data_IF_516219260618
#
_entry.id   IF_516219260618
#
_cell.length_a   1.000
_cell.length_b   1.000
_cell.length_c   1.000
_cell.angle_alpha   90.00
_cell.angle_beta   90.00
_cell.angle_gamma   90.00
#
_symmetry.space_group_name_H-M   'P 1'
#
loop_
_entity.id
_entity.type
_entity.pdbx_description
1 polymer ?
#
# COMPACT_ATOMS: atom_id res chain seq x y z
N UNK A 1 10.04 2.64 11.82
CA UNK A 1 8.44 2.36 11.66
C UNK A 1 8.36 4.21 12.06
N UNK A 2 7.36 4.29 11.60
CA UNK A 2 6.80 5.88 11.83
C UNK A 2 5.74 5.80 12.93
N UNK A 3 5.86 6.62 13.83
CA UNK A 3 5.43 6.24 15.42
C UNK A 3 3.85 6.99 14.99
N UNK A 4 3.34 7.59 14.01
CA UNK A 4 2.19 8.78 13.84
C UNK A 4 1.61 8.07 12.19
N UNK A 5 0.21 8.87 12.38
CA UNK A 5 -0.64 8.06 11.05
C UNK A 5 0.21 9.63 9.74
N UNK A 6 0.62 10.59 10.32
CA UNK A 6 0.69 11.97 9.74
C UNK A 6 2.04 11.61 9.00
N UNK A 7 3.30 10.68 9.67
CA UNK A 7 4.37 10.62 9.43
C UNK A 7 4.43 9.37 8.19
N UNK A 8 3.37 8.38 8.47
CA UNK A 8 3.29 7.64 7.42
C UNK A 8 2.78 8.20 5.97
N UNK A 9 1.55 8.98 6.26
CA UNK A 9 1.05 10.01 5.11
C UNK A 9 2.14 10.77 4.34
N UNK A 10 3.54 11.44 5.25
CA UNK A 10 3.95 11.95 4.90
C UNK A 10 5.35 11.34 3.30
N UNK A 11 5.63 10.24 4.74
CA UNK A 11 6.26 8.92 3.70
C UNK A 11 5.87 8.46 2.46
N UNK A 12 4.22 8.58 2.25
CA UNK A 12 4.05 7.72 1.34
C UNK A 12 3.35 9.02 0.19
N UNK A 13 3.92 10.23 0.39
CA UNK A 13 3.21 11.73 -0.19
C UNK A 13 4.52 11.31 -1.14
N UNK A 14 5.41 11.36 -0.54
CA UNK A 14 7.07 11.37 -1.14
C UNK A 14 7.30 10.51 -2.05
N UNK A 15 6.45 9.26 -2.40
CA UNK A 15 6.64 7.58 -3.22
C UNK A 15 5.33 7.43 -3.96
N UNK A 16 4.64 9.06 -4.14
CA UNK A 16 3.47 9.34 -4.72
C UNK A 16 4.14 8.71 -6.82
N UNK A 17 3.64 8.31 -7.52
CA UNK A 17 3.83 7.60 -8.44
C UNK A 17 4.78 6.41 -8.74
N UNK A 18 5.26 5.65 -7.58
CA UNK A 18 6.21 4.71 -7.72
C UNK A 18 5.46 3.21 -7.41
N UNK A 19 5.80 2.54 -8.41
CA UNK A 19 6.08 1.01 -8.15
C UNK A 19 5.94 0.58 -6.85
N UNK A 20 5.12 -0.11 -6.29
CA UNK A 20 5.42 -1.24 -5.41
C UNK A 20 4.54 -2.48 -4.97
N UNK A 21 4.92 -3.39 -4.33
CA UNK A 21 4.25 -4.41 -3.72
C UNK A 21 3.44 -4.35 -3.07
N UNK A 22 2.70 -4.48 -2.35
CA UNK A 22 1.46 -5.07 -1.45
C UNK A 22 1.25 -6.01 -0.89
N UNK A 23 1.83 -6.09 0.81
CA UNK A 23 1.70 -7.75 1.25
C UNK A 23 0.90 -7.66 2.32
N UNK A 24 -0.25 -8.27 2.10
CA UNK A 24 -1.68 -8.21 2.59
C UNK A 24 -1.70 -9.61 3.73
N UNK A 25 -2.67 -9.21 4.82
CA UNK A 25 -2.65 -10.76 5.40
C UNK A 25 -4.53 -10.68 5.36
N UNK A 26 -4.50 -11.69 4.46
CA UNK A 26 -5.66 -11.79 3.83
C UNK A 26 -6.74 -12.86 5.00
N UNK A 27 -6.28 -13.51 5.73
CA UNK A 27 -6.91 -14.53 6.55
C UNK A 27 -6.08 -15.07 7.80
N UNK A 28 -6.58 -16.09 8.15
CA UNK A 28 -5.48 -17.39 9.08
C UNK A 28 -4.64 -18.05 8.04
N UNK A 29 -3.06 -17.26 8.42
CA UNK A 29 -1.97 -17.98 7.47
C UNK A 29 -1.95 -17.73 5.93
N UNK A 30 -2.65 -16.75 5.85
CA UNK A 30 -3.06 -16.55 4.21
C UNK A 30 -2.52 -15.27 3.90
N UNK A 31 -1.20 -14.91 3.21
CA UNK A 31 -0.53 -12.98 2.80
C UNK A 31 -0.91 -13.80 0.90
N UNK A 32 -1.22 -12.31 0.56
CA UNK A 32 -1.52 -12.21 -0.58
C UNK A 32 -0.40 -10.59 -0.73
N UNK A 33 0.14 -11.22 -1.86
CA UNK A 33 1.47 -9.83 -2.56
C UNK A 33 0.86 -9.83 -3.84
N UNK A 34 0.90 -8.38 -4.09
CA UNK A 34 0.17 -8.08 -5.34
C UNK A 34 1.08 -6.81 -5.77
N UNK A 35 1.35 -6.27 -7.33
CA UNK A 35 1.97 -5.31 -7.39
C UNK A 35 1.55 -4.02 -7.79
N UNK A 36 1.53 -2.89 -7.84
CA UNK A 36 0.83 -2.08 -8.30
C UNK A 36 1.69 -0.73 -8.23
N UNK A 37 1.08 0.51 -8.55
CA UNK A 37 1.66 1.80 -8.00
C UNK A 37 0.85 2.84 -7.22
N UNK A 38 1.63 3.39 -6.22
CA UNK A 38 0.90 3.99 -5.47
C UNK A 38 0.46 5.52 -6.44
N UNK A 39 -0.80 5.52 -6.69
CA UNK A 39 -1.37 7.01 -7.33
C UNK A 39 -1.98 7.86 -6.70
N UNK A 40 -2.53 7.78 -5.55
CA UNK A 40 -3.43 8.57 -4.49
C UNK A 40 -2.89 9.01 -2.85
N UNK A 41 -2.84 9.98 -2.79
CA UNK A 41 -3.34 9.75 -1.10
C UNK A 41 -4.27 10.69 -0.47
N UNK A 42 -5.02 10.59 0.55
CA UNK A 42 -5.90 10.94 1.00
C UNK A 42 -5.71 11.10 2.50
N UNK A 43 -6.93 11.78 3.20
CA UNK A 43 -6.36 11.74 4.60
C UNK A 43 -6.38 11.06 5.70
N UNK A 44 -7.19 10.21 5.39
CA UNK A 44 -7.16 8.66 6.13
C UNK A 44 -6.78 7.08 5.01
N UNK A 45 -7.07 7.26 3.77
CA UNK A 45 -6.38 6.05 2.92
C UNK A 45 -5.40 6.49 1.70
N UNK A 46 -4.82 5.68 1.27
CA UNK A 46 -3.95 5.64 -0.05
C UNK A 46 -4.59 4.68 -1.07
N UNK A 47 -3.96 4.80 -2.28
CA UNK A 47 -4.69 4.15 -3.48
C UNK A 47 -3.88 3.78 -3.74
N UNK A 48 -3.69 2.34 -4.30
CA UNK A 48 -2.59 1.80 -5.20
C UNK A 48 -3.39 0.94 -6.72
N UNK A 49 -3.05 1.83 -7.84
CA UNK A 49 -3.33 1.04 -9.02
C UNK A 49 -3.05 -0.27 -9.26
N UNK A 50 -3.51 -1.39 -9.56
CA UNK A 50 -2.87 -2.96 -9.09
C UNK A 50 -2.62 -3.62 -11.04
N UNK A 51 -1.77 -4.00 -11.17
CA UNK A 51 -0.99 -4.22 -12.39
C UNK A 51 -2.90 -5.74 -12.80
N UNK A 52 -2.92 -5.38 -13.97
CA UNK A 52 -4.14 -5.85 -14.32
C UNK A 52 -3.82 -7.06 -15.07
N UNK A 53 -2.79 -6.99 -15.73
CA UNK A 53 -2.28 -8.64 -16.24
C UNK A 53 -2.10 -9.62 -14.55
N UNK A 54 -2.23 -9.26 -13.28
CA UNK A 54 -2.45 -10.28 -11.85
C UNK A 54 -3.35 -9.81 -11.48
N UNK A 55 -4.32 -9.35 -11.36
CA UNK A 55 -5.55 -9.17 -10.61
C UNK A 55 -6.64 -8.48 -11.40
N UNK A 56 -7.57 -9.13 -11.01
CA UNK A 56 -9.35 -8.64 -11.55
C UNK A 56 -9.33 -7.41 -10.90
N UNK A 57 -8.99 -6.93 -10.69
CA UNK A 57 -9.48 -5.52 -9.81
C UNK A 57 -8.04 -4.42 -10.60
N UNK A 58 -8.56 -3.25 -10.77
CA UNK A 58 -7.74 -2.12 -11.22
C UNK A 58 -7.25 -1.53 -9.73
N UNK A 59 -7.89 -0.84 -8.87
CA UNK A 59 -7.49 -0.13 -7.54
C UNK A 59 -8.18 -0.60 -6.39
N UNK A 60 -7.22 -0.72 -5.74
CA UNK A 60 -7.10 -1.11 -4.42
C UNK A 60 -6.96 0.43 -3.42
N UNK A 61 -7.75 0.72 -1.96
CA UNK A 61 -7.22 1.51 -0.90
C UNK A 61 -7.17 0.90 -0.04
N UNK A 62 -5.94 1.25 0.93
CA UNK A 62 -5.78 0.98 2.21
C UNK A 62 -5.67 2.26 3.04
N UNK A 63 -5.83 1.99 4.18
CA UNK A 63 -5.75 2.84 5.30
C UNK A 63 -4.47 3.25 5.86
N UNK A 64 -4.01 3.93 6.53
CA UNK A 64 -2.28 4.40 7.39
C UNK A 64 -2.53 3.56 8.85
N UNK A 65 -4.02 3.36 9.24
CA UNK A 65 -3.89 2.20 10.08
C UNK A 65 -3.22 0.66 9.75
N UNK A 66 -3.77 0.51 8.73
CA UNK A 66 -3.25 -0.93 8.39
C UNK A 66 -1.84 -1.22 8.23
N UNK A 67 -0.72 -0.04 8.18
CA UNK A 67 0.54 0.08 7.79
C UNK A 67 1.27 -0.12 9.16
N UNK A 68 0.48 0.70 9.94
CA UNK A 68 0.67 1.07 11.67
C UNK A 68 0.39 0.02 12.48
N UNK A 69 -0.34 -1.06 12.09
CA UNK A 69 -0.91 -2.22 12.71
C UNK A 69 -0.73 -3.53 12.08
N UNK A 70 0.42 -3.63 11.22
CA UNK A 70 1.24 -4.38 10.36
C UNK A 70 0.25 -4.86 9.42
N UNK A 71 -1.28 -5.21 9.23
CA UNK A 71 -2.22 -6.16 8.23
C UNK A 71 -1.61 -6.05 7.24
N UNK A 72 -0.94 -4.71 6.38
CA UNK A 72 -0.23 -4.56 5.73
C UNK A 72 1.29 -4.40 5.42
N UNK A 73 2.32 -4.12 4.53
CA UNK A 73 3.11 -3.61 4.61
C UNK A 73 3.51 -3.22 2.58
N UNK A 74 4.63 -2.71 2.55
CA UNK A 74 4.82 -2.20 1.54
C UNK A 74 6.47 -2.27 1.16
N UNK A 75 6.57 -2.47 -0.30
CA UNK A 75 8.10 -3.11 -0.52
C UNK A 75 8.11 -1.79 -1.86
N UNK A 76 8.50 -0.96 -1.99
CA UNK A 76 8.88 0.24 -3.23
C UNK A 76 9.68 0.23 -3.97
N UNK A 77 9.81 -0.33 -5.32
CA UNK A 77 11.05 -0.69 -6.22
C UNK A 77 11.60 0.78 -5.98
N UNK A 78 13.17 0.73 -5.22
CA UNK A 78 13.71 1.94 -4.88
C UNK A 78 14.65 1.84 -6.10
N UNK A 79 14.36 2.40 -7.79
CA UNK A 79 15.51 2.69 -8.77
C UNK A 79 16.55 3.91 -8.75
#
# INVERSE_FOLDING_TARGET
>A
MPTTLMAIKHNLDSHLGESLVVVAQAGRKKVTRRKGRLTKTYRAVFVVDLDQDQNNFERVSYSYTDLLTKNIELEFDEM
#
